data_IF_266163562419
#
_entry.id   IF_266163562419
#
_cell.length_a   1.000
_cell.length_b   1.000
_cell.length_c   1.000
_cell.angle_alpha   90.00
_cell.angle_beta   90.00
_cell.angle_gamma   90.00
#
_symmetry.space_group_name_H-M   'P 1'
#
loop_
_entity.id
_entity.type
_entity.pdbx_description
1 polymer ?
#
# COMPACT_ATOMS: atom_id res chain seq x y z
N UNK A 1 -6.05 -33.76 -55.88
CA UNK A 1 -6.29 -32.98 -55.02
C UNK A 1 -5.66 -33.72 -53.99
N UNK A 2 -4.18 -32.72 -53.91
CA UNK A 2 -3.04 -32.92 -53.03
C UNK A 2 -2.34 -31.72 -52.89
N UNK A 3 -2.39 -30.83 -53.22
CA UNK A 3 -1.68 -29.73 -52.55
C UNK A 3 -1.97 -29.22 -51.36
N UNK A 4 -3.41 -28.95 -50.64
CA UNK A 4 -3.68 -28.56 -49.50
C UNK A 4 -3.44 -29.52 -48.26
N UNK A 5 -2.94 -30.56 -48.13
CA UNK A 5 -2.51 -31.70 -47.09
C UNK A 5 -1.29 -31.58 -46.88
N UNK A 6 -0.31 -30.83 -47.61
CA UNK A 6 1.42 -30.34 -47.60
C UNK A 6 1.41 -29.30 -46.62
N UNK A 7 0.93 -28.09 -47.10
CA UNK A 7 0.57 -27.11 -46.49
C UNK A 7 0.51 -27.02 -45.09
N UNK A 8 -0.80 -27.80 -44.75
CA UNK A 8 -1.61 -28.23 -43.50
C UNK A 8 -0.88 -28.89 -42.56
N UNK A 9 0.04 -29.59 -43.20
CA UNK A 9 1.20 -30.67 -42.29
C UNK A 9 2.25 -29.33 -41.83
N UNK A 10 2.92 -28.48 -42.77
CA UNK A 10 4.07 -27.50 -42.22
C UNK A 10 3.41 -26.44 -41.22
N UNK A 11 2.27 -26.37 -41.56
CA UNK A 11 1.32 -25.22 -40.18
C UNK A 11 1.69 -25.59 -39.01
N UNK A 12 0.59 -27.02 -38.89
CA UNK A 12 1.04 -27.89 -37.91
C UNK A 12 2.64 -27.75 -37.10
N UNK A 13 3.38 -28.30 -37.75
CA UNK A 13 4.71 -28.53 -37.66
C UNK A 13 5.16 -27.23 -36.80
N UNK A 14 4.91 -26.07 -37.71
CA UNK A 14 5.25 -24.32 -37.66
C UNK A 14 4.78 -24.46 -36.07
N UNK A 15 4.01 -24.20 -35.93
CA UNK A 15 2.89 -24.49 -34.74
C UNK A 15 3.41 -25.09 -33.31
N UNK A 16 3.53 -26.64 -33.50
CA UNK A 16 4.20 -27.47 -32.58
C UNK A 16 5.33 -27.05 -31.89
N UNK A 17 6.46 -26.49 -33.39
CA UNK A 17 7.77 -26.20 -32.82
C UNK A 17 7.70 -24.94 -32.02
N UNK A 18 7.08 -23.67 -32.51
CA UNK A 18 6.81 -22.18 -31.81
C UNK A 18 6.46 -22.65 -29.84
N UNK A 19 5.30 -23.58 -30.34
CA UNK A 19 5.01 -23.70 -28.80
C UNK A 19 5.72 -24.73 -27.58
N UNK A 20 6.76 -25.30 -28.39
CA UNK A 20 7.64 -25.95 -28.02
C UNK A 20 8.55 -25.43 -27.57
N UNK A 21 9.52 -24.07 -28.46
CA UNK A 21 10.54 -23.25 -27.97
C UNK A 21 9.59 -22.12 -26.87
N UNK A 22 8.45 -22.25 -26.72
CA UNK A 22 7.97 -21.14 -25.87
C UNK A 22 7.99 -21.63 -24.58
N UNK A 23 7.98 -23.21 -24.15
CA UNK A 23 7.54 -23.99 -22.88
C UNK A 23 9.29 -24.20 -22.68
N UNK A 24 9.90 -24.43 -23.53
CA UNK A 24 11.41 -24.17 -23.22
C UNK A 24 12.10 -23.40 -22.56
N UNK A 25 11.76 -21.68 -22.67
CA UNK A 25 12.15 -20.48 -22.44
C UNK A 25 11.20 -19.99 -21.11
N UNK A 26 10.06 -21.10 -20.87
CA UNK A 26 9.55 -20.52 -19.35
C UNK A 26 10.46 -20.87 -18.14
N UNK A 27 11.62 -20.73 -17.80
CA UNK A 27 12.52 -21.12 -16.62
C UNK A 27 11.38 -21.42 -14.95
N UNK A 28 11.66 -21.82 -14.43
CA UNK A 28 10.76 -21.79 -13.14
C UNK A 28 10.81 -20.55 -12.73
N UNK A 29 9.67 -19.73 -12.34
CA UNK A 29 9.28 -19.01 -11.98
C UNK A 29 10.06 -19.11 -10.52
N UNK A 30 11.32 -18.15 -10.14
CA UNK A 30 11.79 -17.99 -8.78
C UNK A 30 10.40 -17.52 -7.90
N UNK A 31 10.14 -18.12 -6.98
CA UNK A 31 9.00 -17.25 -5.52
C UNK A 31 10.19 -16.31 -5.00
N UNK A 32 9.68 -14.94 -5.14
CA UNK A 32 9.79 -13.92 -4.55
C UNK A 32 10.56 -14.76 -2.96
N UNK A 33 11.67 -14.49 -2.36
CA UNK A 33 12.03 -14.55 -0.89
C UNK A 33 11.02 -14.09 -0.21
N UNK A 34 9.81 -14.85 0.79
CA UNK A 34 9.33 -13.81 1.54
C UNK A 34 10.13 -13.54 2.73
N UNK A 35 10.08 -12.45 3.00
CA UNK A 35 11.26 -11.53 4.10
C UNK A 35 10.98 -12.95 5.88
N UNK A 36 11.81 -12.73 6.19
CA UNK A 36 11.85 -13.83 7.22
C UNK A 36 10.54 -12.93 8.59
N UNK A 37 10.78 -11.92 8.28
CA UNK A 37 9.69 -11.03 9.23
C UNK A 37 9.17 -9.93 8.21
N UNK A 38 7.31 -9.56 8.57
CA UNK A 38 6.86 -8.78 7.51
C UNK A 38 7.52 -7.45 7.76
N UNK A 39 8.46 -7.40 8.73
CA UNK A 39 8.75 -5.75 9.00
C UNK A 39 10.73 -6.00 8.31
N UNK A 40 11.13 -6.63 8.08
CA UNK A 40 12.74 -7.05 7.20
C UNK A 40 12.68 -5.84 6.37
N UNK A 41 13.92 -4.85 6.12
CA UNK A 41 14.53 -4.02 5.90
C UNK A 41 13.57 -2.60 6.13
N UNK A 42 12.51 -2.65 7.21
CA UNK A 42 12.17 -1.46 7.75
C UNK A 42 12.64 -0.93 8.64
N UNK A 43 12.90 0.55 8.68
CA UNK A 43 13.40 1.53 9.60
C UNK A 43 12.48 1.94 10.62
N UNK A 44 12.48 2.23 11.88
CA UNK A 44 11.34 2.87 12.91
C UNK A 44 12.30 3.98 13.69
N UNK A 45 11.51 4.84 13.55
CA UNK A 45 12.01 6.38 14.73
C UNK A 45 10.65 7.23 15.50
N UNK A 46 11.30 7.47 16.41
CA UNK A 46 9.74 7.89 17.40
C UNK A 46 10.10 9.72 16.71
N UNK A 47 8.98 10.08 16.09
CA UNK A 47 8.51 11.13 15.63
C UNK A 47 8.02 12.13 17.29
N UNK A 48 7.49 11.64 17.59
CA UNK A 48 7.19 12.52 18.78
C UNK A 48 6.54 11.92 20.18
N UNK A 49 7.23 11.80 21.51
CA UNK A 49 6.51 11.10 22.59
C UNK A 49 6.23 12.12 23.56
N UNK A 50 5.58 10.97 24.57
CA UNK A 50 4.68 11.63 25.78
C UNK A 50 3.88 12.82 25.56
N UNK A 51 3.14 12.55 24.52
CA UNK A 51 1.56 13.09 24.01
C UNK A 51 0.51 13.15 24.57
N UNK A 52 0.57 12.10 25.42
CA UNK A 52 -0.69 11.44 25.89
C UNK A 52 -1.51 10.14 25.74
N UNK A 53 -2.37 9.51 25.85
CA UNK A 53 -3.23 7.70 25.21
C UNK A 53 -3.33 8.38 23.94
N UNK A 54 -2.66 8.06 22.59
CA UNK A 54 -3.33 8.27 21.22
C UNK A 54 -3.73 6.96 20.82
N UNK A 55 -4.89 7.05 19.89
CA UNK A 55 -5.49 6.30 19.65
C UNK A 55 -6.06 6.25 17.92
N UNK A 56 -6.69 6.96 17.34
CA UNK A 56 -6.24 6.97 15.84
C UNK A 56 -5.15 8.52 15.56
N UNK A 57 -4.73 7.92 14.01
CA UNK A 57 -4.21 8.71 13.32
C UNK A 57 -4.72 8.46 11.98
N UNK A 58 -4.02 9.44 11.41
CA UNK A 58 -4.72 9.87 9.68
C UNK A 58 -2.97 10.60 8.97
N UNK A 59 -2.76 10.24 7.82
CA UNK A 59 -1.78 11.41 7.12
C UNK A 59 -2.16 12.86 7.03
N UNK A 60 -1.50 13.72 7.33
CA UNK A 60 -1.76 15.26 6.31
C UNK A 60 -1.25 15.16 5.03
N UNK A 61 -0.54 14.15 4.29
CA UNK A 61 -0.37 14.24 2.51
C UNK A 61 1.40 15.10 2.73
N UNK A 62 1.45 15.43 3.84
CA UNK A 62 2.78 16.17 4.01
C UNK A 62 3.91 15.77 4.68
N UNK A 63 3.77 14.15 5.08
CA UNK A 63 4.59 13.70 5.88
C UNK A 63 4.42 13.72 7.46
N UNK A 64 3.12 14.44 8.36
CA UNK A 64 2.58 14.44 9.34
C UNK A 64 1.58 13.60 9.18
N UNK A 65 0.80 13.90 10.50
CA UNK A 65 -0.33 12.94 11.10
C UNK A 65 -0.88 14.16 11.74
N UNK A 66 -2.30 13.49 12.01
CA UNK A 66 -3.72 13.72 12.43
C UNK A 66 -3.59 13.08 13.23
N UNK A 67 -3.30 13.49 14.75
CA UNK A 67 -4.42 12.09 15.82
C UNK A 67 -5.18 12.46 16.89
N UNK A 68 -6.11 11.43 17.48
CA UNK A 68 -6.62 11.68 18.40
C UNK A 68 -6.42 10.89 20.22
N UNK A 69 -6.28 12.04 21.13
CA UNK A 69 -6.04 11.59 22.06
C UNK A 69 -7.35 10.91 23.00
N UNK A 70 -7.24 9.94 23.15
CA UNK A 70 -8.36 8.72 23.62
C UNK A 70 -9.00 9.83 25.02
N UNK A 71 -7.91 9.69 25.74
CA UNK A 71 -8.15 9.74 27.72
C UNK A 71 -7.86 11.62 27.67
N UNK A 72 -7.14 12.32 26.94
CA UNK A 72 -7.43 13.63 26.89
C UNK A 72 -7.85 14.12 26.32
N UNK A 73 -8.75 13.68 25.57
CA UNK A 73 -10.02 14.52 24.66
C UNK A 73 -9.65 15.44 23.71
N UNK A 74 -8.62 14.94 22.60
CA UNK A 74 -7.96 16.20 21.88
C UNK A 74 -7.46 15.54 20.25
N UNK A 75 -8.09 16.45 19.21
CA UNK A 75 -7.38 15.99 17.95
C UNK A 75 -6.45 17.19 17.91
N UNK A 76 -5.28 16.76 17.08
CA UNK A 76 -4.11 16.95 17.26
C UNK A 76 -3.06 16.86 15.81
N UNK A 77 -2.46 17.76 15.52
CA UNK A 77 -1.26 17.43 14.21
C UNK A 77 -0.19 17.19 14.74
N UNK A 78 1.00 16.46 14.22
CA UNK A 78 2.28 15.93 14.65
C UNK A 78 2.77 16.51 13.33
N UNK A 79 3.30 17.29 13.16
CA UNK A 79 4.17 17.92 11.75
C UNK A 79 5.40 16.53 11.57
N UNK A 80 5.79 16.81 10.66
CA UNK A 80 7.04 15.80 9.83
C UNK A 80 8.52 15.95 10.61
N UNK A 81 8.15 16.97 11.49
CA UNK A 81 9.84 17.13 12.10
C UNK A 81 9.57 17.17 13.75
N UNK A 82 8.48 16.17 14.35
CA UNK A 82 7.74 15.76 15.38
C UNK A 82 6.71 17.40 16.51
N UNK A 83 6.90 18.46 15.68
CA UNK A 83 5.82 19.15 16.27
C UNK A 83 4.39 18.93 16.23
N UNK A 84 3.93 19.04 17.67
CA UNK A 84 2.77 18.67 17.91
C UNK A 84 1.85 19.96 18.53
N UNK A 85 0.37 19.61 18.23
CA UNK A 85 -0.03 20.63 18.36
C UNK A 85 -1.43 20.53 18.01
N UNK A 86 -2.15 20.57 19.55
CA UNK A 86 -3.45 20.35 20.06
C UNK A 86 -4.40 21.57 18.53
N UNK A 87 -5.29 20.99 17.99
CA UNK A 87 -5.94 21.64 17.33
C UNK A 87 -7.78 21.56 17.20
N UNK A 88 -8.43 21.09 18.62
CA UNK A 88 -9.23 20.88 18.77
C UNK A 88 -9.31 20.13 20.27
N UNK A 89 -10.04 20.37 21.81
CA UNK A 89 -9.47 19.85 23.09
C UNK A 89 -10.97 19.67 22.98
N UNK A 90 -11.30 19.20 24.92
CA UNK A 90 -12.90 18.87 25.48
C UNK A 90 -13.67 17.53 24.24
N UNK A 91 -13.00 16.90 23.84
CA UNK A 91 -14.02 15.89 22.87
C UNK A 91 -14.43 15.04 24.15
N UNK A 92 -15.38 14.17 24.40
CA UNK A 92 -15.37 13.15 25.09
C UNK A 92 -15.26 11.98 23.59
N UNK A 93 -14.15 10.94 24.30
CA UNK A 93 -13.59 9.76 23.90
C UNK A 93 -13.61 9.59 22.37
N UNK A 94 -12.82 10.55 22.06
CA UNK A 94 -12.89 10.80 20.15
C UNK A 94 -12.45 9.11 19.51
N UNK A 95 -12.58 8.28 20.02
CA UNK A 95 -12.24 6.83 19.61
C UNK A 95 -13.17 5.77 19.16
N UNK A 96 -14.49 5.87 18.29
CA UNK A 96 -14.68 4.50 17.37
C UNK A 96 -14.93 5.29 16.19
N UNK A 97 -14.99 6.10 15.79
CA UNK A 97 -15.92 6.23 14.04
C UNK A 97 -14.33 6.83 13.27
N UNK A 98 -13.52 6.40 13.58
CA UNK A 98 -11.61 6.68 13.04
C UNK A 98 -11.50 8.18 12.63
N UNK A 99 -10.53 8.62 11.86
CA UNK A 99 -10.20 9.56 11.29
C UNK A 99 -9.57 9.49 9.84
N UNK A 100 -10.96 10.03 8.63
CA UNK A 100 -10.82 10.29 7.08
C UNK A 100 -10.98 11.61 7.20
N UNK A 101 -9.48 11.95 6.13
CA UNK A 101 -9.71 13.02 5.57
C UNK A 101 -9.81 12.98 4.61
N UNK A 102 -10.98 14.48 3.60
CA UNK A 102 -11.56 14.25 3.11
C UNK A 102 -10.60 14.37 1.35
N UNK A 103 -10.26 13.78 0.27
CA UNK A 103 -9.65 14.22 -0.62
C UNK A 103 -9.01 16.08 -0.79
N UNK A 104 -8.41 16.42 -0.93
CA UNK A 104 -8.54 17.50 -1.06
C UNK A 104 -9.18 18.20 -2.01
N UNK A 105 -9.49 17.85 -3.04
CA UNK A 105 -10.20 17.85 -4.10
C UNK A 105 -11.60 17.65 -4.39
N UNK A 106 -12.41 17.58 -2.81
CA UNK A 106 -13.49 17.14 -2.54
C UNK A 106 -14.59 18.12 -2.58
N UNK A 107 -13.85 19.34 -2.12
CA UNK A 107 -14.66 20.56 -2.04
C UNK A 107 -15.20 21.04 -3.45
N UNK A 108 -14.77 20.76 -5.01
CA UNK A 108 -15.84 20.79 -5.89
C UNK A 108 -16.98 19.91 -6.43
N UNK A 109 -18.25 20.22 -5.49
CA UNK A 109 -19.20 19.82 -6.07
C UNK A 109 -20.53 21.01 -5.76
#
# INVERSE_FOLDING_TARGET
MTFGMRTARTWAALLAATVAAGVAVAGPADAQPFPKMCADGWEAATIVEGVGNLENLDSDGAGGFYVTGIADGFLAHVSADGRFDKLITGLDKPAPAGIDLAPADATRR
#
